data_IF_440792399446
#
_entry.id   IF_440792399446
#
_cell.length_a   1.000
_cell.length_b   1.000
_cell.length_c   1.000
_cell.angle_alpha   90.00
_cell.angle_beta   90.00
_cell.angle_gamma   90.00
#
_symmetry.space_group_name_H-M   'P 1'
#
loop_
_entity.id
_entity.type
_entity.pdbx_description
1 polymer ?
#
# COMPACT_ATOMS: atom_id res chain seq x y z
N UNK A 1 -9.90 12.81 2.18
CA UNK A 1 -8.46 13.54 1.35
C UNK A 1 -9.01 14.30 0.40
N UNK A 2 -8.83 15.54 0.80
CA UNK A 2 -9.48 16.63 -0.62
C UNK A 2 -8.78 17.62 -0.64
N UNK A 3 -8.55 18.43 -1.94
CA UNK A 3 -7.79 19.77 -1.71
C UNK A 3 -8.64 20.48 -1.51
N UNK A 4 -9.05 21.32 -0.10
CA UNK A 4 -9.80 21.97 0.90
C UNK A 4 -10.31 21.76 1.55
N UNK A 5 -11.19 22.36 2.27
CA UNK A 5 -12.07 22.43 3.40
C UNK A 5 -13.43 21.79 3.25
N UNK A 6 -14.64 21.35 2.23
CA UNK A 6 -15.74 21.50 1.66
C UNK A 6 -16.02 20.44 2.80
N UNK A 7 -15.17 19.02 3.08
CA UNK A 7 -15.57 17.71 3.85
C UNK A 7 -15.62 17.98 4.86
N UNK A 8 -13.96 18.44 5.34
CA UNK A 8 -14.36 19.18 6.81
C UNK A 8 -15.22 20.04 7.31
N UNK A 9 -16.33 20.81 6.42
CA UNK A 9 -17.62 21.67 7.02
C UNK A 9 -18.13 20.52 7.22
N UNK A 10 -18.50 19.49 5.93
CA UNK A 10 -19.73 19.00 6.14
C UNK A 10 -19.71 17.94 7.19
N UNK A 11 -18.57 17.48 7.93
CA UNK A 11 -17.98 16.92 9.20
C UNK A 11 -18.32 17.79 10.51
N UNK A 12 -17.54 18.51 10.15
CA UNK A 12 -18.63 19.97 11.09
C UNK A 12 -19.75 19.96 11.40
N UNK A 13 -20.63 20.15 10.34
CA UNK A 13 -21.85 20.19 10.61
C UNK A 13 -22.68 19.26 10.58
N UNK A 14 -22.31 17.96 10.60
CA UNK A 14 -22.80 16.63 11.22
C UNK A 14 -22.74 16.47 12.63
N UNK A 15 -21.44 16.71 12.91
CA UNK A 15 -21.06 16.44 14.24
C UNK A 15 -22.31 17.71 15.08
N UNK A 16 -21.99 19.26 14.39
CA UNK A 16 -23.00 20.07 15.66
C UNK A 16 -24.54 19.32 15.70
N UNK A 17 -25.07 18.92 14.32
CA UNK A 17 -26.31 18.47 14.43
C UNK A 17 -26.15 17.09 15.40
N UNK A 18 -25.95 16.19 15.20
CA UNK A 18 -25.52 14.85 16.30
C UNK A 18 -25.59 15.33 17.92
N UNK A 19 -24.72 16.31 17.80
CA UNK A 19 -24.02 16.93 19.20
C UNK A 19 -25.61 17.49 19.93
N UNK A 20 -26.22 18.54 19.38
CA UNK A 20 -27.55 19.21 18.98
C UNK A 20 -28.63 18.33 19.69
N UNK A 21 -28.53 16.66 19.02
CA UNK A 21 -29.62 15.77 18.77
C UNK A 21 -29.56 15.32 20.43
N UNK A 22 -28.42 15.11 20.72
CA UNK A 22 -28.07 14.18 22.24
C UNK A 22 -27.79 15.16 23.35
N UNK A 23 -27.80 16.38 23.22
CA UNK A 23 -28.56 17.39 24.44
C UNK A 23 -30.11 17.10 24.41
N UNK A 24 -30.56 17.26 23.64
CA UNK A 24 -32.17 17.58 23.60
C UNK A 24 -32.80 16.23 24.96
N UNK A 25 -31.63 15.58 24.01
CA UNK A 25 -31.91 13.76 23.92
C UNK A 25 -31.87 13.14 25.20
N UNK A 26 -30.52 14.24 26.35
CA UNK A 26 -30.35 13.52 27.10
C UNK A 26 -30.33 14.53 28.54
N UNK A 27 -30.82 15.62 28.14
CA UNK A 27 -31.50 16.90 28.97
C UNK A 27 -29.93 17.38 29.30
N UNK A 28 -28.59 17.17 28.56
CA UNK A 28 -27.20 17.87 29.13
C UNK A 28 -27.22 18.85 28.66
N UNK A 29 -26.30 20.21 29.37
CA UNK A 29 -25.86 21.03 28.65
C UNK A 29 -24.93 21.59 27.92
N UNK A 30 -24.02 20.73 27.85
CA UNK A 30 -23.09 20.27 26.78
C UNK A 30 -22.62 19.27 26.53
N UNK A 31 -21.67 18.66 25.52
CA UNK A 31 -20.96 17.90 25.60
C UNK A 31 -19.78 18.21 24.77
N UNK A 32 -18.67 17.54 25.27
CA UNK A 32 -17.19 17.82 24.97
C UNK A 32 -16.89 16.48 23.85
N UNK A 33 -16.30 17.15 22.45
CA UNK A 33 -15.88 16.65 21.22
C UNK A 33 -14.09 16.61 21.89
N UNK A 34 -14.22 14.72 21.83
CA UNK A 34 -12.70 14.74 21.54
C UNK A 34 -12.00 13.24 20.90
N UNK A 35 -10.67 12.63 20.30
CA UNK A 35 -10.88 12.16 19.62
C UNK A 35 -11.14 10.83 19.92
N UNK A 36 -12.03 10.43 21.30
CA UNK A 36 -12.36 9.43 22.02
C UNK A 36 -13.50 8.77 21.32
N UNK A 37 -14.53 9.89 21.92
CA UNK A 37 -15.80 10.12 21.24
C UNK A 37 -16.24 10.19 20.10
N UNK A 38 -15.43 10.43 19.24
CA UNK A 38 -15.75 11.16 17.97
C UNK A 38 -16.15 9.93 16.79
N UNK A 39 -15.96 9.05 16.94
CA UNK A 39 -16.55 7.78 16.11
C UNK A 39 -17.79 7.50 16.75
N UNK A 40 -18.14 7.81 18.09
CA UNK A 40 -19.78 7.65 18.08
C UNK A 40 -20.39 8.55 17.65
N UNK A 41 -20.16 9.82 17.56
CA UNK A 41 -20.91 10.80 17.00
C UNK A 41 -20.68 10.85 15.27
N UNK A 42 -19.79 10.68 14.67
CA UNK A 42 -19.00 10.61 12.84
C UNK A 42 -19.30 9.14 12.84
N UNK A 43 -19.03 8.32 13.04
CA UNK A 43 -19.32 6.95 12.95
C UNK A 43 -17.46 6.46 12.36
N UNK A 44 -17.33 5.44 11.60
CA UNK A 44 -16.06 4.66 11.29
C UNK A 44 -15.44 5.59 11.09
N UNK A 45 -14.16 5.99 10.95
CA UNK A 45 -13.31 6.92 10.22
C UNK A 45 -12.89 6.04 8.73
N UNK A 46 -13.32 7.01 6.92
CA UNK A 46 -13.82 6.61 5.94
C UNK A 46 -12.21 6.47 5.45
N UNK A 47 -11.60 7.18 6.03
CA UNK A 47 -10.10 6.95 5.87
C UNK A 47 -9.00 6.49 6.66
N UNK A 48 -8.36 5.20 6.67
CA UNK A 48 -7.38 4.73 7.85
C UNK A 48 -6.26 5.12 7.23
N UNK A 49 -5.25 5.52 7.64
CA UNK A 49 -4.01 5.75 7.48
C UNK A 49 -3.07 4.52 7.18
N UNK A 50 -2.84 4.33 6.09
CA UNK A 50 -2.24 2.83 5.88
C UNK A 50 -0.93 2.87 7.21
N UNK A 51 -1.01 1.77 7.95
CA UNK A 51 -0.80 1.12 8.96
C UNK A 51 0.66 0.83 8.50
N UNK A 52 2.05 0.96 8.33
CA UNK A 52 2.87 -0.15 8.18
C UNK A 52 3.16 -0.90 8.90
N UNK A 53 3.44 -2.27 8.10
CA UNK A 53 3.55 -3.56 9.11
C UNK A 53 3.99 -3.60 10.07
N UNK A 54 3.45 -4.56 11.06
CA UNK A 54 4.00 -4.64 12.37
C UNK A 54 5.19 -5.21 12.85
N UNK A 55 5.71 -5.74 11.43
CA UNK A 55 6.99 -6.61 11.72
C UNK A 55 7.71 -6.51 10.29
N UNK A 56 8.67 -6.81 10.33
CA UNK A 56 9.53 -6.93 9.07
C UNK A 56 9.13 -8.29 8.86
N UNK A 57 8.50 -8.68 6.80
CA UNK A 57 8.38 -9.56 6.15
C UNK A 57 8.62 -10.11 5.59
N UNK A 58 8.55 -11.29 4.87
CA UNK A 58 9.28 -12.10 3.36
C UNK A 58 8.22 -11.48 2.23
N UNK A 59 8.67 -10.84 1.13
CA UNK A 59 8.30 -10.39 0.45
C UNK A 59 7.18 -9.24 -0.18
N UNK A 60 6.93 -8.76 1.34
CA UNK A 60 6.19 -7.28 1.11
C UNK A 60 7.25 -6.38 1.57
N UNK A 61 7.10 -5.05 0.81
CA UNK A 61 7.54 -3.85 0.79
C UNK A 61 7.18 -2.68 0.55
N UNK A 62 7.33 -1.63 1.19
CA UNK A 62 7.14 -0.30 1.22
C UNK A 62 7.45 0.65 0.44
N UNK A 63 6.37 0.76 -0.26
CA UNK A 63 6.61 1.65 -2.09
C UNK A 63 6.34 3.32 -1.65
N UNK A 64 6.75 4.18 -2.08
CA UNK A 64 6.17 5.28 -2.01
C UNK A 64 5.57 6.11 -3.15
N UNK A 65 4.45 6.41 -2.78
CA UNK A 65 3.49 7.05 -4.08
C UNK A 65 3.30 8.48 -3.36
N UNK A 66 3.27 9.34 -4.53
CA UNK A 66 2.53 10.59 -4.57
C UNK A 66 1.15 10.78 -5.46
N UNK A 67 0.62 11.65 -4.57
CA UNK A 67 -0.91 12.01 -5.16
C UNK A 67 -1.11 13.82 -4.74
N UNK A 68 -2.17 14.23 -5.89
CA UNK A 68 -2.28 15.09 -5.73
C UNK A 68 -2.67 15.72 -4.71
N UNK A 69 -2.95 14.95 -3.03
CA UNK A 69 -3.40 15.53 -1.84
C UNK A 69 -2.43 14.72 -1.12
N UNK A 70 -1.21 14.87 -1.48
CA UNK A 70 -0.14 14.17 -0.33
C UNK A 70 0.45 12.85 -0.70
N UNK A 71 1.71 12.61 -0.24
CA UNK A 71 2.25 11.41 0.14
C UNK A 71 1.60 10.21 0.52
N UNK A 72 1.66 8.74 -0.23
CA UNK A 72 0.95 7.78 0.32
C UNK A 72 1.94 6.69 0.56
N UNK A 73 1.93 5.69 1.52
CA UNK A 73 2.36 4.44 1.54
C UNK A 73 1.75 3.53 0.51
N UNK A 74 2.44 2.50 0.03
CA UNK A 74 2.17 1.83 -1.24
C UNK A 74 2.81 0.06 -0.90
N UNK A 75 1.77 -1.08 -0.49
CA UNK A 75 2.21 -1.93 0.10
C UNK A 75 2.78 -3.04 -0.95
N UNK A 76 3.76 -3.25 -1.50
CA UNK A 76 3.73 -3.96 -2.30
C UNK A 76 4.16 -5.94 -2.08
N UNK A 77 3.39 -6.56 -2.62
CA UNK A 77 3.74 -7.95 -2.25
C UNK A 77 3.87 -9.06 -3.49
N UNK A 78 4.97 -10.02 -2.57
CA UNK A 78 5.47 -10.91 -3.92
C UNK A 78 5.66 -12.08 -3.06
N UNK A 79 4.84 -13.23 -3.64
CA UNK A 79 4.79 -14.81 -3.99
C UNK A 79 5.32 -15.55 -4.67
N UNK A 80 5.89 -16.54 -4.34
CA UNK A 80 6.53 -17.63 -5.01
C UNK A 80 5.77 -18.74 -4.90
N UNK A 81 5.81 -19.52 -5.94
CA UNK A 81 4.63 -21.10 -5.90
C UNK A 81 6.18 -21.95 -6.69
N UNK A 82 5.56 -23.12 -6.44
CA UNK A 82 6.09 -24.04 -8.09
C UNK A 82 5.24 -24.10 -8.88
N UNK A 83 6.36 -23.63 -10.04
CA UNK A 83 5.84 -23.09 -11.67
C UNK A 83 6.84 -23.31 -12.48
N UNK A 84 6.40 -22.64 -13.66
CA UNK A 84 7.35 -22.42 -14.92
C UNK A 84 8.09 -21.36 -15.34
N UNK A 85 8.20 -20.38 -14.19
CA UNK A 85 9.09 -19.47 -14.53
C UNK A 85 8.25 -18.68 -14.94
N UNK A 86 7.00 -18.18 -14.69
CA UNK A 86 5.67 -17.38 -14.57
C UNK A 86 5.77 -16.64 -13.97
N UNK A 87 5.73 -14.89 -14.27
CA UNK A 87 5.45 -13.47 -13.64
C UNK A 87 4.59 -12.84 -13.78
N UNK A 88 3.53 -12.93 -12.77
CA UNK A 88 2.22 -11.83 -12.70
C UNK A 88 1.64 -11.01 -11.71
N UNK A 89 1.38 -10.03 -11.96
CA UNK A 89 0.45 -8.54 -11.33
C UNK A 89 -0.95 -8.44 -11.42
N UNK A 90 -1.38 -8.13 -9.89
CA UNK A 90 -2.67 -8.04 -9.80
C UNK A 90 -3.04 -6.43 -8.76
N UNK A 91 -3.64 -5.94 -9.16
CA UNK A 91 -3.83 -4.32 -7.92
C UNK A 91 -4.17 -3.16 -9.39
N UNK A 92 -4.95 -3.61 -10.36
CA UNK A 92 -5.28 -2.10 -11.26
C UNK A 92 -4.08 -1.50 -11.87
N UNK A 93 -2.92 -2.37 -12.32
CA UNK A 93 -1.70 -1.74 -12.40
C UNK A 93 -2.30 -0.87 -13.54
N UNK A 94 -1.74 0.29 -14.20
CA UNK A 94 -1.73 1.32 -15.33
C UNK A 94 -0.48 0.07 -16.01
N UNK A 95 -0.42 0.43 -17.25
CA UNK A 95 0.76 0.07 -18.45
C UNK A 95 2.24 0.35 -17.77
N UNK A 96 2.27 1.72 -17.57
CA UNK A 96 3.80 1.53 -17.07
C UNK A 96 4.16 1.17 -15.99
N UNK A 97 3.36 0.55 -14.97
CA UNK A 97 3.35 -0.51 -13.49
C UNK A 97 3.96 -1.76 -14.02
N UNK A 98 2.97 -1.82 -15.44
CA UNK A 98 2.73 -3.76 -15.50
C UNK A 98 4.28 -3.81 -16.51
N UNK A 99 5.32 -2.60 -17.15
CA UNK A 99 6.60 -3.20 -17.80
C UNK A 99 7.63 -2.74 -17.11
N UNK A 100 6.98 -2.00 -15.80
CA UNK A 100 8.14 -2.32 -14.34
C UNK A 100 8.11 -3.50 -13.44
N UNK A 101 7.28 -4.39 -13.55
CA UNK A 101 6.94 -5.60 -13.36
C UNK A 101 8.07 -6.74 -14.38
N UNK A 102 7.69 -6.24 -15.20
CA UNK A 102 8.67 -7.31 -15.94
C UNK A 102 10.25 -6.43 -16.16
N UNK A 103 9.84 -5.25 -16.11
CA UNK A 103 11.83 -4.94 -16.11
C UNK A 103 12.69 -5.27 -14.77
N UNK A 104 11.59 -5.89 -13.88
CA UNK A 104 12.26 -6.19 -12.63
C UNK A 104 11.94 -7.64 -12.99
N UNK A 105 11.51 -8.04 -12.99
CA UNK A 105 11.83 -9.73 -13.60
C UNK A 105 13.41 -10.10 -14.48
N UNK A 106 13.59 -9.42 -15.27
CA UNK A 106 14.59 -9.34 -16.05
C UNK A 106 15.61 -8.54 -15.39
N UNK A 107 15.57 -7.53 -14.55
CA UNK A 107 16.85 -7.25 -13.79
C UNK A 107 17.23 -8.39 -12.70
N UNK A 108 16.40 -9.06 -12.04
CA UNK A 108 16.52 -9.65 -11.60
C UNK A 108 17.31 -11.35 -11.81
N UNK A 109 16.92 -11.60 -12.74
CA UNK A 109 17.17 -12.94 -13.78
C UNK A 109 18.69 -12.42 -13.85
N UNK A 110 18.80 -11.21 -14.44
CA UNK A 110 20.42 -10.62 -15.09
C UNK A 110 21.26 -10.76 -13.64
N UNK A 111 20.56 -10.73 -12.64
CA UNK A 111 21.21 -10.45 -11.52
C UNK A 111 21.21 -11.49 -10.14
N UNK A 112 20.71 -12.82 -10.96
CA UNK A 112 20.09 -13.76 -9.91
C UNK A 112 21.68 -14.25 -8.93
N UNK A 113 22.85 -14.35 -9.20
CA UNK A 113 24.13 -14.98 -9.09
C UNK A 113 24.63 -14.04 -7.49
N UNK A 114 24.15 -12.43 -7.88
CA UNK A 114 24.52 -11.49 -7.24
C UNK A 114 24.03 -11.51 -6.03
N UNK A 115 22.33 -11.85 -6.01
CA UNK A 115 21.08 -12.23 -4.73
C UNK A 115 20.94 -13.88 -4.50
N UNK A 116 22.29 -14.28 -4.65
CA UNK A 116 22.30 -15.39 -4.33
C UNK A 116 21.44 -16.10 -4.97
N UNK A 117 20.82 -16.48 -6.22
CA UNK A 117 20.03 -17.11 -6.62
C UNK A 117 20.28 -17.66 -7.74
N UNK A 118 20.21 -19.17 -8.17
CA UNK A 118 19.90 -19.99 -8.85
C UNK A 118 19.16 -19.59 -9.88
N UNK A 119 19.26 -19.17 -11.05
CA UNK A 119 18.86 -18.87 -12.41
C UNK A 119 18.02 -20.29 -12.94
N UNK A 120 18.39 -21.44 -12.91
CA UNK A 120 17.73 -22.20 -12.84
C UNK A 120 16.21 -23.00 -11.71
N UNK A 121 16.93 -22.46 -10.27
CA UNK A 121 15.65 -22.78 -9.82
C UNK A 121 14.30 -21.83 -9.98
N UNK A 122 15.01 -20.27 -9.78
CA UNK A 122 14.01 -19.39 -10.71
C UNK A 122 12.88 -19.64 -11.87
N UNK A 123 13.06 -20.56 -12.80
CA UNK A 123 12.82 -21.03 -13.78
C UNK A 123 11.36 -22.39 -13.45
N UNK A 124 11.75 -22.30 -12.26
CA UNK A 124 10.78 -23.65 -11.62
C UNK A 124 9.44 -22.94 -10.88
N UNK A 125 9.30 -21.73 -10.45
CA UNK A 125 8.94 -21.31 -9.52
C UNK A 125 8.34 -19.94 -10.24
N UNK A 126 6.81 -19.95 -10.35
CA UNK A 126 5.93 -18.72 -10.37
C UNK A 126 5.93 -17.59 -9.25
N UNK A 127 6.10 -16.57 -9.97
CA UNK A 127 6.09 -15.46 -8.96
C UNK A 127 4.32 -14.46 -9.25
N UNK A 128 4.05 -14.06 -8.05
CA UNK A 128 2.69 -13.33 -8.46
C UNK A 128 3.40 -12.08 -7.11
N UNK A 129 2.58 -11.01 -8.18
CA UNK A 129 3.12 -9.18 -7.49
C UNK A 129 1.62 -8.90 -7.24
N UNK A 130 1.23 -8.51 -5.93
CA UNK A 130 -0.15 -7.64 -5.47
C UNK A 130 0.21 -6.32 -5.36
N UNK A 131 -0.38 -5.43 -5.47
CA UNK A 131 -0.29 -4.32 -4.97
C UNK A 131 -1.74 -3.90 -4.57
N UNK A 132 -2.12 -3.74 -3.42
CA UNK A 132 -3.19 -3.89 -2.60
C UNK A 132 -4.14 -2.49 -2.83
N UNK A 133 -5.46 -2.11 -2.46
CA UNK A 133 -6.18 -1.34 -2.91
C UNK A 133 -6.48 -1.33 -4.38
N UNK A 134 -6.82 -2.15 -5.16
CA UNK A 134 -7.50 -2.31 -6.29
C UNK A 134 -8.72 -1.36 -6.54
N UNK A 135 -9.18 -0.76 -5.28
CA UNK A 135 -10.33 0.29 -5.74
C UNK A 135 -9.45 1.97 -6.85
N UNK A 136 -7.97 1.63 -6.48
CA UNK A 136 -7.76 3.19 -6.78
C UNK A 136 -7.08 2.45 -8.09
N UNK A 137 -6.82 2.93 -8.99
CA UNK A 137 -5.68 2.97 -10.23
C UNK A 137 -3.96 3.15 -10.05
N UNK A 138 -3.21 2.58 -10.21
CA UNK A 138 -1.86 2.70 -9.72
C UNK A 138 -1.14 2.41 -11.27
N UNK A 139 -0.49 3.90 -11.19
CA UNK A 139 1.02 3.70 -12.33
C UNK A 139 1.94 4.37 -12.40
N UNK A 140 3.01 3.95 -12.76
CA UNK A 140 4.26 5.01 -12.79
C UNK A 140 5.16 4.09 -12.67
N UNK A 141 6.53 4.68 -13.09
CA UNK A 141 7.60 3.88 -12.89
C UNK A 141 8.67 3.74 -11.64
N UNK A 142 7.96 4.58 -11.00
CA UNK A 142 8.61 4.85 -9.32
C UNK A 142 9.02 3.34 -8.39
N UNK A 143 7.64 2.61 -8.61
CA UNK A 143 7.48 1.50 -7.97
C UNK A 143 8.69 0.52 -8.37
N UNK A 144 9.57 0.21 -9.42
CA UNK A 144 10.45 -0.70 -9.62
C UNK A 144 11.25 -1.45 -8.65
N UNK A 145 11.82 -0.15 -7.74
CA UNK A 145 12.76 -0.59 -7.10
C UNK A 145 12.35 -1.61 -5.69
N UNK A 146 10.73 -1.42 -5.59
CA UNK A 146 10.05 -1.65 -4.39
C UNK A 146 9.26 -3.16 -4.58
N UNK A 147 9.43 -2.99 -6.44
CA UNK A 147 8.80 -4.68 -6.52
C UNK A 147 10.17 -5.25 -6.61
N UNK A 148 11.07 -4.87 -7.47
CA UNK A 148 12.64 -5.94 -7.31
C UNK A 148 13.19 -6.38 -5.96
N UNK A 149 12.75 -5.83 -4.76
CA UNK A 149 13.17 -5.93 -3.54
C UNK A 149 12.13 -7.22 -3.28
N UNK A 150 10.73 -6.93 -3.19
CA UNK A 150 9.85 -7.51 -2.80
C UNK A 150 10.20 -9.30 -3.61
N UNK A 151 10.18 -8.86 -4.85
CA UNK A 151 10.59 -10.91 -5.34
C UNK A 151 11.96 -10.89 -5.16
N UNK A 152 13.03 -10.04 -4.68
CA UNK A 152 14.26 -11.01 -4.37
C UNK A 152 13.63 -11.55 -2.84
N UNK A 153 13.11 -10.88 -2.08
CA UNK A 153 12.76 -11.01 -0.60
C UNK A 153 12.10 -12.34 -0.83
N UNK A 154 11.29 -12.02 -1.35
CA UNK A 154 10.12 -13.96 -1.32
C UNK A 154 11.08 -14.83 -2.23
N UNK A 155 12.12 -14.68 -3.20
CA UNK A 155 12.74 -15.78 -3.68
C UNK A 155 13.77 -16.30 -2.58
N UNK A 156 14.89 -15.36 -1.54
CA UNK A 156 15.68 -16.08 -0.84
C UNK A 156 15.30 -15.70 0.55
N UNK A 157 13.80 -15.41 0.89
CA UNK A 157 13.70 -15.96 2.28
C UNK A 157 13.94 -14.76 3.20
N UNK A 158 14.53 -13.49 2.42
CA UNK A 158 14.96 -13.08 3.59
C UNK A 158 13.75 -11.74 3.55
N UNK A 159 13.47 -11.52 5.50
CA UNK A 159 12.78 -10.39 5.95
C UNK A 159 13.26 -8.88 4.91
N UNK A 160 12.50 -8.18 4.28
CA UNK A 160 12.49 -6.47 4.03
C UNK A 160 11.99 -5.61 5.24
N UNK A 161 12.82 -4.61 5.44
CA UNK A 161 12.44 -4.04 7.02
C UNK A 161 11.33 -3.14 6.65
N UNK A 162 10.51 -3.20 7.72
CA UNK A 162 8.97 -2.25 7.71
C UNK A 162 9.31 -0.68 7.84
N UNK A 163 10.31 -0.54 8.41
CA UNK A 163 10.72 0.85 8.62
C UNK A 163 11.36 1.67 6.90
N UNK A 164 11.09 0.96 5.80
CA UNK A 164 12.46 1.42 4.89
C UNK A 164 10.89 1.41 3.70
N UNK A 165 11.22 2.62 3.51
CA UNK A 165 10.40 2.84 2.10
C UNK A 165 10.79 3.64 1.19
N UNK A 166 10.51 2.71 -0.07
CA UNK A 166 11.61 3.32 -1.22
C UNK A 166 10.60 3.24 -2.89
N UNK A 167 11.50 4.34 -3.68
CA UNK A 167 10.90 4.61 -4.90
C UNK A 167 11.74 5.00 -5.56
N UNK A 168 11.75 4.35 -7.21
CA UNK A 168 13.03 4.13 -7.96
C UNK A 168 12.35 3.12 -8.75
N UNK A 169 12.63 4.08 -10.17
CA UNK A 169 12.52 3.27 -11.91
C UNK A 169 13.60 2.23 -11.44
N UNK A 170 13.68 0.89 -12.14
CA UNK A 170 14.15 -0.26 -12.82
C UNK A 170 14.79 -0.41 -14.09
N UNK A 171 16.36 0.11 -14.41
CA UNK A 171 16.75 0.59 -16.04
C UNK A 171 17.89 -0.54 -16.39
#
# INVERSE_FOLDING_TARGET
REAGVRNLERQLAKLTRKVVTLIEKNEEKSISVNKNNLPDLLGVPIYQRLEIEKEDLVGITTGLAWTEVGGELLSIEAVKVKGKGKVTATGKLGDVMKESVQAAEFFIRSKAFSFGLDPFNIEKLDIHVHVPEGATPKDGPSAGVAMVTSIVSALTDIKVKKSVGMTGEIT
#
